data_IF_481287393720
#
_entry.id   IF_481287393720
#
_cell.length_a   1.000
_cell.length_b   1.000
_cell.length_c   1.000
_cell.angle_alpha   90.00
_cell.angle_beta   90.00
_cell.angle_gamma   90.00
#
_symmetry.space_group_name_H-M   'P 1'
#
loop_
_entity.id
_entity.type
_entity.pdbx_description
1 polymer ?
#
# COMPACT_ATOMS: atom_id res chain seq x y z
N UNK A 1 -43.20 42.38 5.53
CA UNK A 1 -42.59 41.03 5.02
C UNK A 1 -42.05 41.54 3.53
N UNK A 2 -40.85 40.98 3.29
CA UNK A 2 -40.24 40.47 2.27
C UNK A 2 -38.63 40.51 2.36
N UNK A 3 -38.11 39.45 3.31
CA UNK A 3 -36.91 39.31 3.16
C UNK A 3 -36.22 38.25 2.10
N UNK A 4 -36.09 38.93 0.96
CA UNK A 4 -35.54 37.94 0.07
C UNK A 4 -34.17 37.65 0.62
N UNK A 5 -34.05 36.84 1.02
CA UNK A 5 -32.93 35.83 1.93
C UNK A 5 -32.55 35.00 0.48
N UNK A 6 -31.27 35.43 -0.48
CA UNK A 6 -30.82 35.12 -1.65
C UNK A 6 -30.03 33.75 -1.36
N UNK A 7 -30.27 32.50 -2.60
CA UNK A 7 -29.58 31.40 -2.25
C UNK A 7 -28.06 31.60 -2.07
N UNK A 8 -27.43 31.22 -0.58
CA UNK A 8 -26.09 30.86 0.03
C UNK A 8 -26.27 29.48 -0.80
N UNK A 9 -25.95 29.68 -1.76
CA UNK A 9 -25.05 28.55 -2.70
C UNK A 9 -23.77 28.45 -2.48
N UNK A 10 -24.23 27.53 -1.57
CA UNK A 10 -22.73 26.64 -0.83
C UNK A 10 -21.88 26.44 -1.97
N UNK A 11 -21.22 27.01 -2.35
CA UNK A 11 -19.88 26.21 -3.36
C UNK A 11 -19.33 25.63 -2.81
N UNK A 12 -19.88 24.25 -2.84
CA UNK A 12 -18.68 22.79 -2.83
C UNK A 12 -18.15 23.43 -3.91
N UNK A 13 -16.78 23.87 -3.63
CA UNK A 13 -15.68 23.61 -4.27
C UNK A 13 -15.52 22.21 -4.56
N UNK A 14 -16.19 21.38 -5.44
CA UNK A 14 -15.84 19.93 -5.60
C UNK A 14 -14.17 20.19 -6.21
N UNK A 15 -13.75 19.86 -5.33
CA UNK A 15 -11.72 19.74 -5.94
C UNK A 15 -11.38 19.28 -6.63
N UNK A 16 -12.13 19.47 -8.06
CA UNK A 16 -11.73 18.84 -9.11
C UNK A 16 -9.57 19.10 -9.55
N UNK A 17 -9.11 18.26 -9.18
CA UNK A 17 -7.65 18.25 -9.24
C UNK A 17 -7.54 18.93 -11.08
N UNK A 18 -6.37 20.00 -11.45
CA UNK A 18 -6.46 19.87 -12.96
C UNK A 18 -5.52 18.86 -13.62
N UNK A 19 -6.09 18.01 -14.92
CA UNK A 19 -4.94 17.16 -15.44
C UNK A 19 -3.70 17.66 -15.32
N UNK A 20 -3.03 18.80 -15.14
CA UNK A 20 -1.68 19.10 -14.97
C UNK A 20 -1.34 18.70 -13.47
N UNK A 21 -2.02 18.67 -12.68
CA UNK A 21 -1.71 18.57 -11.49
C UNK A 21 -1.90 16.66 -11.45
N UNK A 22 -2.85 15.97 -11.90
CA UNK A 22 -2.72 14.59 -12.16
C UNK A 22 -1.40 14.12 -12.92
N UNK A 23 -1.25 14.96 -14.00
CA UNK A 23 0.36 14.26 -14.84
C UNK A 23 1.43 14.76 -13.35
N UNK A 24 1.16 15.65 -12.78
CA UNK A 24 2.71 15.56 -11.92
C UNK A 24 2.47 15.07 -10.93
N UNK A 25 1.75 14.50 -9.93
CA UNK A 25 1.42 13.39 -9.11
C UNK A 25 2.05 12.28 -9.77
N UNK A 26 1.22 11.69 -11.42
CA UNK A 26 1.53 10.61 -11.75
C UNK A 26 3.59 10.61 -12.11
N UNK A 27 3.68 11.53 -12.10
CA UNK A 27 5.05 11.93 -13.03
C UNK A 27 5.91 11.46 -11.52
N UNK A 28 5.36 11.99 -10.53
CA UNK A 28 6.57 11.91 -8.61
C UNK A 28 6.50 10.73 -8.27
N UNK A 29 5.05 9.99 -8.39
CA UNK A 29 4.95 8.51 -8.04
C UNK A 29 5.89 7.33 -8.91
N UNK A 30 6.08 7.91 -10.64
CA UNK A 30 6.48 7.25 -11.23
C UNK A 30 8.08 7.11 -11.03
N UNK A 31 8.43 8.08 -10.58
CA UNK A 31 9.92 8.38 -10.05
C UNK A 31 10.05 8.08 -8.79
N UNK A 32 9.16 8.69 -7.83
CA UNK A 32 9.51 7.41 -6.64
C UNK A 32 9.08 5.72 -6.90
N UNK A 33 8.83 5.47 -7.66
CA UNK A 33 8.80 4.09 -7.84
C UNK A 33 9.50 3.27 -8.55
N UNK A 34 10.20 4.21 -9.24
CA UNK A 34 11.94 3.74 -10.22
C UNK A 34 13.12 4.03 -9.03
N UNK A 35 13.32 4.92 -8.23
CA UNK A 35 14.32 5.39 -7.23
C UNK A 35 13.64 3.87 -6.05
N UNK A 36 12.69 3.74 -5.72
CA UNK A 36 12.26 2.83 -4.44
C UNK A 36 12.60 0.86 -5.56
N UNK A 37 12.18 0.81 -6.57
CA UNK A 37 12.36 -0.27 -7.13
C UNK A 37 14.13 -0.85 -7.74
N UNK A 38 14.58 0.43 -7.94
CA UNK A 38 16.03 0.60 -7.98
C UNK A 38 16.83 -0.31 -7.21
N UNK A 39 17.22 -1.75 -7.94
CA UNK A 39 18.39 -2.58 -6.81
C UNK A 39 17.38 -3.28 -6.41
N UNK A 40 16.30 -3.66 -5.69
CA UNK A 40 16.53 -4.58 -5.06
C UNK A 40 16.38 -5.78 -6.01
N UNK A 41 16.46 -7.15 -5.32
CA UNK A 41 17.08 -8.51 -5.92
C UNK A 41 18.35 -8.47 -5.73
N UNK A 42 18.92 -7.23 -4.97
CA UNK A 42 20.81 -7.08 -5.05
C UNK A 42 21.46 -7.54 -4.06
N UNK A 43 20.50 -7.73 -3.01
CA UNK A 43 21.02 -8.31 -1.93
C UNK A 43 19.97 -9.52 -1.40
N UNK A 44 20.75 -10.21 -1.01
CA UNK A 44 20.04 -11.25 -0.16
C UNK A 44 19.04 -11.48 1.04
N UNK A 45 18.07 -11.58 1.33
CA UNK A 45 16.98 -10.87 2.71
C UNK A 45 17.79 -11.33 3.68
N UNK A 46 17.44 -10.12 4.65
CA UNK A 46 17.94 -9.91 5.66
C UNK A 46 17.04 -10.46 6.74
N UNK A 47 17.50 -11.42 8.01
CA UNK A 47 17.16 -12.17 8.89
C UNK A 47 15.45 -11.66 9.28
N UNK A 48 15.31 -10.50 9.58
CA UNK A 48 14.17 -10.00 9.74
C UNK A 48 12.85 -10.03 8.47
N UNK A 49 14.03 -9.79 7.36
CA UNK A 49 12.56 -9.84 6.14
C UNK A 49 12.47 -11.13 5.76
N UNK A 50 13.42 -12.46 6.40
CA UNK A 50 13.59 -13.60 6.14
C UNK A 50 11.87 -13.95 6.93
N UNK A 51 12.39 -14.07 8.33
CA UNK A 51 11.08 -13.85 9.11
C UNK A 51 9.47 -13.65 8.72
N UNK A 52 9.42 -12.40 7.90
CA UNK A 52 8.36 -11.71 7.73
C UNK A 52 7.90 -12.60 6.26
N UNK A 53 8.86 -12.84 5.26
CA UNK A 53 8.89 -13.63 3.95
C UNK A 53 8.29 -15.22 4.70
N UNK A 54 8.81 -15.83 5.43
CA UNK A 54 8.09 -17.26 5.95
C UNK A 54 6.78 -16.85 6.82
N UNK A 55 6.77 -16.26 7.79
CA UNK A 55 5.11 -16.01 8.22
C UNK A 55 3.94 -15.44 7.04
N UNK A 56 4.42 -14.67 5.99
CA UNK A 56 3.36 -14.11 4.95
C UNK A 56 3.10 -15.44 3.84
N UNK A 57 4.46 -16.53 3.87
CA UNK A 57 4.20 -17.57 2.83
C UNK A 57 3.56 -18.81 2.83
N UNK A 58 2.52 -18.70 4.21
CA UNK A 58 2.02 -19.55 4.38
C UNK A 58 0.62 -20.06 3.22
N UNK A 59 0.11 -21.28 2.78
CA UNK A 59 -0.89 -21.56 1.93
C UNK A 59 -1.68 -21.24 1.66
N UNK A 60 -2.06 -20.55 2.76
CA UNK A 60 -3.21 -19.53 2.88
C UNK A 60 -3.44 -18.77 4.03
N UNK A 61 -4.33 -17.81 4.13
CA UNK A 61 -4.72 -16.93 5.16
C UNK A 61 -4.98 -17.37 6.75
N UNK A 62 -5.50 -18.71 6.67
CA UNK A 62 -5.41 -19.36 8.15
C UNK A 62 -4.22 -19.61 8.76
N UNK A 63 -3.29 -20.16 7.91
CA UNK A 63 -1.65 -20.29 7.96
C UNK A 63 -0.91 -19.20 8.86
N UNK A 64 -1.20 -18.06 7.34
CA UNK A 64 -0.23 -16.83 7.82
C UNK A 64 -0.55 -16.23 9.60
N UNK A 65 -2.03 -16.20 9.64
CA UNK A 65 -2.76 -15.73 11.20
C UNK A 65 -2.01 -16.83 12.74
N UNK A 66 -2.32 -18.08 11.82
CA UNK A 66 -1.35 -19.13 12.70
C UNK A 66 -0.28 -18.89 13.28
N UNK A 67 0.45 -18.62 12.50
CA UNK A 67 2.39 -18.35 11.99
C UNK A 67 2.40 -17.09 12.89
N UNK A 68 1.67 -16.10 13.12
CA UNK A 68 1.76 -14.81 13.63
C UNK A 68 1.29 -14.65 15.19
N UNK A 69 -0.25 -15.56 15.39
CA UNK A 69 -0.61 -15.68 16.56
C UNK A 69 0.42 -16.35 17.27
N UNK A 70 1.56 -16.98 17.10
CA UNK A 70 2.38 -18.23 17.32
C UNK A 70 3.85 -17.79 16.98
N UNK A 71 4.36 -17.08 16.68
CA UNK A 71 5.60 -16.61 16.27
C UNK A 71 5.92 -15.37 16.07
N UNK A 72 4.98 -14.57 16.36
CA UNK A 72 5.26 -12.75 16.06
C UNK A 72 4.86 -11.84 17.18
N UNK A 73 5.63 -10.90 17.71
CA UNK A 73 5.02 -9.69 18.43
C UNK A 73 4.04 -9.12 18.15
N UNK A 74 3.89 -8.44 16.14
CA UNK A 74 2.95 -7.85 15.94
C UNK A 74 1.75 -8.71 14.94
N UNK A 75 1.02 -7.48 15.02
CA UNK A 75 -0.79 -8.30 14.71
C UNK A 75 -0.54 -8.82 13.35
N UNK A 76 -1.58 -9.37 12.58
CA UNK A 76 -1.25 -10.23 11.46
C UNK A 76 -1.14 -9.70 9.88
N UNK A 77 -1.92 -7.91 10.15
CA UNK A 77 -2.74 -7.68 9.05
C UNK A 77 -1.41 -6.89 8.17
N UNK A 78 -0.02 -6.70 8.44
CA UNK A 78 1.30 -6.53 7.42
C UNK A 78 1.20 -7.42 6.75
N UNK A 79 1.65 -9.15 7.10
CA UNK A 79 1.63 -10.36 6.63
C UNK A 79 0.46 -10.50 5.90
N UNK A 80 -0.37 -10.55 6.15
CA UNK A 80 -1.47 -10.61 5.43
C UNK A 80 -1.78 -9.96 3.47
N UNK A 81 -1.07 -8.80 4.32
CA UNK A 81 -0.81 -7.69 2.75
C UNK A 81 0.10 -8.16 1.72
N UNK A 82 1.50 -8.84 3.10
CA UNK A 82 2.45 -9.49 2.51
C UNK A 82 2.35 -10.94 1.44
N UNK A 83 1.57 -11.49 2.43
CA UNK A 83 0.70 -12.71 1.83
C UNK A 83 0.12 -12.49 0.58
N UNK A 84 -1.21 -11.33 0.10
CA UNK A 84 -1.41 -10.75 -1.24
C UNK A 84 -0.47 -10.43 -2.09
N UNK A 85 0.68 -9.56 -1.59
CA UNK A 85 1.42 -9.45 -2.33
C UNK A 85 2.86 -10.25 -3.12
N UNK A 86 3.00 -11.39 -2.71
CA UNK A 86 3.57 -12.62 -2.66
C UNK A 86 2.95 -13.76 -3.88
N UNK A 87 1.27 -13.69 -3.77
CA UNK A 87 0.35 -14.17 -4.56
C UNK A 87 0.78 -13.28 -5.82
N UNK A 88 0.79 -12.36 -5.87
CA UNK A 88 0.88 -11.40 -7.13
C UNK A 88 1.75 -11.36 -8.04
N UNK A 89 2.57 -10.93 -6.80
CA UNK A 89 4.40 -10.87 -7.60
C UNK A 89 4.97 -12.16 -7.37
N UNK A 90 4.86 -12.96 -7.13
CA UNK A 90 4.95 -13.99 -6.65
C UNK A 90 6.27 -14.46 -5.94
N UNK A 91 7.31 -15.63 -5.44
CA UNK A 91 7.77 -15.50 -4.07
C UNK A 91 9.31 -15.24 -4.16
N UNK A 92 9.79 -14.71 -5.79
CA UNK A 92 11.04 -14.16 -5.98
C UNK A 92 11.33 -12.49 -5.84
N UNK A 93 12.82 -12.46 -5.07
CA UNK A 93 13.46 -11.22 -4.31
C UNK A 93 13.30 -9.77 -5.30
N UNK A 94 12.33 -9.56 -6.44
CA UNK A 94 12.32 -8.74 -7.34
C UNK A 94 11.18 -7.48 -7.33
#
# INVERSE_FOLDING_TARGET
>A
MASKAGPAQEQRDETRLSPQVLVALAAAVLVAAALRFRGLGRTSLWSDELVSWWAASGEGVGEVISRCVSCMATPPLSFLVEHVALRLAGASEW
#
